data_IF_454148246712
#
_entry.id   IF_454148246712
#
_cell.length_a   1.000
_cell.length_b   1.000
_cell.length_c   1.000
_cell.angle_alpha   90.00
_cell.angle_beta   90.00
_cell.angle_gamma   90.00
#
_symmetry.space_group_name_H-M   'P 1'
#
loop_
_entity.id
_entity.type
_entity.pdbx_description
1 polymer ?
#
# COMPACT_ATOMS: atom_id res chain seq x y z
N UNK A 1 -23.68 -26.37 43.20
CA UNK A 1 -23.62 -25.62 41.84
C UNK A 1 -22.28 -25.51 41.24
N UNK A 2 -21.62 -26.44 40.69
CA UNK A 2 -20.21 -26.32 40.69
C UNK A 2 -20.22 -25.50 38.97
N UNK A 3 -19.60 -24.64 39.02
CA UNK A 3 -19.50 -23.40 37.58
C UNK A 3 -18.26 -24.31 36.98
N UNK A 4 -18.31 -25.12 35.39
CA UNK A 4 -17.38 -25.41 34.42
C UNK A 4 -16.75 -24.59 33.96
N UNK A 5 -15.43 -24.17 34.93
CA UNK A 5 -14.50 -22.86 33.63
C UNK A 5 -14.22 -23.50 32.52
N UNK A 6 -14.92 -23.08 31.74
CA UNK A 6 -14.77 -23.53 30.28
C UNK A 6 -12.88 -22.41 30.21
N UNK A 7 -12.02 -23.13 29.74
CA UNK A 7 -10.71 -22.48 29.47
C UNK A 7 -10.85 -22.90 28.44
N UNK A 8 -11.54 -22.13 27.53
CA UNK A 8 -11.20 -22.08 25.84
C UNK A 8 -9.56 -21.34 25.89
N UNK A 9 -8.32 -22.82 25.61
CA UNK A 9 -7.24 -22.30 25.29
C UNK A 9 -7.60 -21.82 23.82
N UNK A 10 -7.05 -20.36 23.45
CA UNK A 10 -6.79 -19.63 22.48
C UNK A 10 -5.91 -20.51 21.74
N UNK A 11 -5.87 -20.76 20.39
CA UNK A 11 -5.21 -21.66 19.61
C UNK A 11 -3.72 -20.40 20.12
N UNK A 12 -2.54 -20.80 20.55
CA UNK A 12 -0.95 -20.32 20.58
C UNK A 12 -1.09 -20.30 18.91
N UNK A 13 -1.40 -19.10 18.25
CA UNK A 13 -0.83 -18.77 16.88
C UNK A 13 0.16 -18.89 16.98
N UNK A 14 1.49 -19.71 15.72
CA UNK A 14 2.66 -19.71 16.20
C UNK A 14 2.94 -18.31 15.59
N UNK A 15 4.19 -18.10 16.02
CA UNK A 15 5.12 -17.23 16.13
C UNK A 15 5.21 -16.67 14.29
N UNK A 16 4.83 -15.73 13.60
CA UNK A 16 5.48 -14.97 12.35
C UNK A 16 6.54 -15.46 12.18
N UNK A 17 7.83 -14.84 13.00
CA UNK A 17 9.25 -15.81 12.44
C UNK A 17 8.98 -17.45 12.35
N UNK A 18 8.65 -17.80 12.90
CA UNK A 18 8.63 -19.22 12.81
C UNK A 18 7.47 -19.74 11.42
N UNK A 19 6.47 -19.14 11.01
CA UNK A 19 5.87 -19.32 9.82
C UNK A 19 6.51 -19.06 9.06
N UNK A 20 7.26 -17.81 8.86
CA UNK A 20 8.59 -17.38 7.44
C UNK A 20 9.45 -18.36 7.74
N UNK A 21 10.32 -19.23 8.71
CA UNK A 21 11.11 -19.94 8.61
C UNK A 21 11.07 -21.46 8.13
N UNK A 22 9.69 -21.72 8.10
CA UNK A 22 8.93 -22.77 7.58
C UNK A 22 8.45 -22.55 6.20
N UNK A 23 8.28 -21.17 5.82
CA UNK A 23 8.44 -20.87 4.09
C UNK A 23 9.75 -21.25 3.50
N UNK A 24 10.33 -20.62 4.18
CA UNK A 24 12.24 -20.93 3.65
C UNK A 24 12.29 -22.10 3.58
N UNK A 25 11.94 -23.35 4.43
CA UNK A 25 11.99 -24.77 4.39
C UNK A 25 11.73 -25.11 3.42
N UNK A 26 10.53 -24.50 2.31
CA UNK A 26 9.76 -25.15 1.37
C UNK A 26 8.80 -25.95 1.82
N UNK A 27 8.56 -25.85 3.09
CA UNK A 27 7.25 -26.59 3.59
C UNK A 27 6.01 -26.22 3.24
N UNK A 28 4.82 -27.07 2.19
CA UNK A 28 4.19 -25.94 1.25
C UNK A 28 2.76 -25.48 2.23
N UNK A 29 2.47 -25.85 3.69
CA UNK A 29 1.62 -25.45 4.25
C UNK A 29 1.67 -24.71 5.09
N UNK A 30 3.30 -24.05 4.84
CA UNK A 30 3.67 -22.64 5.48
C UNK A 30 3.19 -21.57 5.02
N UNK A 31 3.19 -21.52 3.55
CA UNK A 31 2.70 -20.52 2.85
C UNK A 31 1.33 -20.04 3.42
N UNK A 32 0.30 -20.95 3.45
CA UNK A 32 -1.33 -21.10 3.88
C UNK A 32 -1.13 -20.00 5.12
N UNK A 33 -0.34 -20.76 6.28
CA UNK A 33 -0.15 -20.14 7.09
C UNK A 33 0.30 -18.78 7.29
N UNK A 34 0.99 -18.40 6.41
CA UNK A 34 1.45 -17.21 6.06
C UNK A 34 0.90 -16.27 5.74
N UNK A 35 -0.34 -16.50 4.71
CA UNK A 35 -1.76 -16.26 4.58
C UNK A 35 -2.40 -15.95 5.28
N UNK A 36 -2.81 -16.75 6.38
CA UNK A 36 -3.60 -16.92 7.63
C UNK A 36 -3.16 -15.42 8.18
N UNK A 37 -1.88 -15.36 8.94
CA UNK A 37 -1.09 -14.43 9.39
C UNK A 37 -1.24 -13.23 8.78
N UNK A 38 -0.88 -13.04 7.49
CA UNK A 38 -1.21 -11.95 6.52
C UNK A 38 -2.58 -11.28 7.07
N UNK A 39 -4.03 -12.39 6.72
CA UNK A 39 -5.09 -11.53 7.11
C UNK A 39 -5.58 -11.16 8.51
N UNK A 40 -4.37 -11.52 9.39
CA UNK A 40 -4.75 -10.93 10.93
C UNK A 40 -4.16 -9.38 10.90
N UNK A 41 -3.26 -9.40 10.38
CA UNK A 41 -2.66 -7.67 10.34
C UNK A 41 -3.32 -7.02 9.66
N UNK A 42 -3.88 -7.19 8.73
CA UNK A 42 -4.77 -6.41 7.30
C UNK A 42 -5.36 -5.61 8.02
N UNK A 43 -6.57 -5.82 8.98
CA UNK A 43 -7.33 -5.49 9.59
C UNK A 43 -6.22 -3.92 10.72
N UNK A 44 -5.50 -4.22 11.28
CA UNK A 44 -5.00 -3.13 11.75
C UNK A 44 -4.18 -1.91 10.51
N UNK A 45 -3.82 -2.72 9.35
CA UNK A 45 -2.97 -1.90 8.40
C UNK A 45 -4.22 -1.34 7.56
N UNK A 46 -5.32 -1.93 7.26
CA UNK A 46 -6.62 -1.08 6.91
C UNK A 46 -7.24 -0.27 7.57
N UNK A 47 -7.24 0.01 8.94
CA UNK A 47 -7.78 1.27 9.44
C UNK A 47 -6.08 2.28 9.47
N UNK A 48 -5.08 2.09 9.52
CA UNK A 48 -3.87 3.00 9.50
C UNK A 48 -4.26 3.37 8.25
N UNK A 49 -4.36 2.79 7.21
CA UNK A 49 -4.39 3.29 5.87
C UNK A 49 -5.94 3.92 5.74
N UNK A 50 -6.78 3.88 6.16
CA UNK A 50 -7.90 4.35 6.06
C UNK A 50 -8.16 5.84 6.88
N UNK A 51 -7.22 5.75 8.14
CA UNK A 51 -6.52 6.74 8.88
C UNK A 51 -5.49 7.74 7.62
N UNK A 52 -5.00 7.51 7.26
CA UNK A 52 -3.85 8.27 6.99
C UNK A 52 -4.85 8.90 5.37
N UNK A 53 -5.35 8.14 4.77
CA UNK A 53 -6.02 8.10 2.69
C UNK A 53 -7.30 9.27 2.60
N UNK A 54 -8.30 8.85 3.97
CA UNK A 54 -9.66 9.30 4.19
C UNK A 54 -10.23 8.29 3.44
N UNK A 55 -11.67 8.19 3.81
CA UNK A 55 -12.41 7.16 3.41
C UNK A 55 -13.11 8.15 2.04
N UNK A 56 -12.92 7.10 0.87
CA UNK A 56 -13.46 7.14 -0.51
C UNK A 56 -15.19 7.47 -0.31
N UNK A 57 -15.51 6.81 0.34
CA UNK A 57 -17.58 6.61 0.53
C UNK A 57 -17.41 6.73 2.43
N UNK A 58 -18.45 7.86 2.83
CA UNK A 58 -18.37 7.66 4.33
C UNK A 58 -19.42 6.77 5.20
N UNK A 59 -19.46 5.64 4.33
CA UNK A 59 -19.70 4.23 4.64
C UNK A 59 -19.13 3.69 5.38
N UNK A 60 -19.85 2.89 6.90
CA UNK A 60 -19.24 2.12 7.42
C UNK A 60 -18.58 0.73 7.22
N UNK A 61 -18.90 0.27 6.01
CA UNK A 61 -18.35 -1.02 5.36
C UNK A 61 -16.85 -0.82 4.16
N UNK A 62 -16.69 0.58 4.33
CA UNK A 62 -15.24 0.83 3.85
C UNK A 62 -14.25 0.22 3.89
N UNK A 63 -13.75 -0.21 5.12
CA UNK A 63 -12.68 -0.82 5.50
C UNK A 63 -12.46 -2.06 5.08
N UNK A 64 -13.35 -2.68 5.99
CA UNK A 64 -13.71 -4.18 5.99
C UNK A 64 -14.10 -4.76 4.51
N UNK A 65 -14.55 -4.11 3.16
CA UNK A 65 -13.96 -4.23 2.01
C UNK A 65 -13.09 -4.91 1.27
N UNK A 66 -11.95 -3.62 1.99
CA UNK A 66 -10.54 -3.53 1.34
C UNK A 66 -9.65 -4.23 1.95
N UNK A 67 -9.39 -4.58 2.92
CA UNK A 67 -9.21 -5.99 3.94
C UNK A 67 -9.35 -7.08 3.10
N UNK A 68 -10.39 -7.66 3.15
CA UNK A 68 -11.09 -8.64 2.22
C UNK A 68 -10.87 -8.78 1.23
N UNK A 69 -10.93 -7.62 0.23
CA UNK A 69 -10.29 -7.68 -1.27
C UNK A 69 -8.73 -8.08 -1.00
N UNK A 70 -8.30 -7.74 -0.12
CA UNK A 70 -6.37 -8.09 0.05
C UNK A 70 -6.22 -9.30 0.34
N UNK A 71 -7.07 -9.48 1.54
CA UNK A 71 -7.21 -10.86 2.06
C UNK A 71 -7.71 -12.04 0.87
N UNK A 72 -8.77 -12.05 0.03
CA UNK A 72 -8.87 -12.80 -1.16
C UNK A 72 -7.56 -13.02 -2.29
N UNK A 73 -7.04 -11.73 -2.46
CA UNK A 73 -6.22 -12.08 -3.28
C UNK A 73 -5.00 -12.62 -3.12
N UNK A 74 -4.30 -12.74 -1.74
CA UNK A 74 -4.09 -13.33 -0.86
C UNK A 74 -4.21 -14.50 -0.91
N UNK A 75 -5.49 -15.32 -0.53
CA UNK A 75 -5.60 -16.57 -0.77
C UNK A 75 -5.88 -17.12 -1.64
N UNK A 76 -6.28 -16.54 -2.77
CA UNK A 76 -6.32 -16.86 -4.16
C UNK A 76 -4.70 -17.28 -4.97
N UNK A 77 -3.67 -16.45 -4.34
CA UNK A 77 -2.37 -16.64 -4.67
C UNK A 77 -1.26 -16.41 -4.04
N UNK A 78 -1.15 -16.94 -3.08
CA UNK A 78 -0.51 -16.99 -1.80
C UNK A 78 1.22 -16.51 -2.73
N UNK A 79 1.74 -17.18 -3.36
CA UNK A 79 3.08 -17.35 -3.87
C UNK A 79 3.31 -15.74 -4.78
N UNK A 80 1.91 -15.61 -5.28
CA UNK A 80 2.46 -14.56 -6.24
C UNK A 80 2.36 -12.46 -4.88
N UNK A 81 2.19 -13.09 -4.00
CA UNK A 81 1.89 -11.75 -2.84
C UNK A 81 3.06 -11.86 -1.98
N UNK A 82 3.69 -13.39 -1.66
CA UNK A 82 4.30 -13.29 -0.75
C UNK A 82 5.73 -14.34 -0.49
N UNK A 83 5.91 -14.50 -2.10
CA UNK A 83 7.47 -14.94 -1.86
C UNK A 83 8.52 -13.80 -1.67
N UNK A 84 9.48 -13.97 -1.60
CA UNK A 84 10.62 -13.52 -1.26
C UNK A 84 10.65 -12.22 0.34
N UNK A 85 9.27 -13.05 1.21
CA UNK A 85 9.47 -12.53 2.13
C UNK A 85 10.33 -13.09 3.21
N UNK A 86 11.16 -11.89 3.69
CA UNK A 86 12.53 -12.55 4.81
C UNK A 86 12.15 -12.62 6.16
N UNK A 87 11.32 -11.83 6.57
CA UNK A 87 10.92 -10.68 7.76
C UNK A 87 9.62 -10.65 8.19
N UNK A 88 9.16 -10.37 9.31
CA UNK A 88 7.96 -9.97 9.34
C UNK A 88 7.64 -8.13 9.22
N UNK A 89 8.22 -7.81 8.95
CA UNK A 89 8.40 -6.25 8.54
C UNK A 89 8.04 -5.89 6.83
N UNK A 90 9.11 -6.75 6.21
CA UNK A 90 8.38 -7.16 5.09
C UNK A 90 7.67 -7.26 4.64
N UNK A 91 7.00 -8.93 5.59
CA UNK A 91 5.28 -8.50 4.90
C UNK A 91 4.33 -7.66 5.45
N UNK A 92 4.43 -6.48 6.39
CA UNK A 92 3.95 -5.76 7.01
C UNK A 92 3.47 -4.47 5.72
N UNK A 93 4.85 -4.47 5.27
CA UNK A 93 5.38 -3.45 4.03
C UNK A 93 4.66 -3.90 2.70
N UNK A 94 5.04 -5.35 2.54
CA UNK A 94 3.91 -5.40 1.19
C UNK A 94 2.63 -5.44 1.38
N UNK A 95 2.05 -6.01 2.58
CA UNK A 95 0.53 -5.91 3.25
C UNK A 95 -0.18 -4.30 2.86
N UNK A 96 0.99 -3.66 3.04
CA UNK A 96 0.50 -2.08 3.48
C UNK A 96 0.53 -1.63 2.05
N UNK A 97 1.35 -1.70 0.60
CA UNK A 97 1.48 -1.90 -0.09
C UNK A 97 0.31 -2.39 -1.32
N UNK A 98 -0.12 -3.81 -1.05
CA UNK A 98 -1.55 -4.15 -1.14
C UNK A 98 -2.90 -3.44 -1.11
N UNK A 99 -2.65 -3.36 0.13
CA UNK A 99 -3.81 -2.03 0.78
C UNK A 99 -4.06 -0.86 -0.04
N UNK A 100 -2.86 -0.19 -0.23
CA UNK A 100 -2.88 1.24 -0.42
C UNK A 100 -3.24 0.81 -2.02
N UNK A 101 -2.90 -0.01 -2.97
CA UNK A 101 -3.15 -0.11 -3.93
C UNK A 101 -4.78 -0.20 -4.32
N UNK A 102 -4.87 -1.38 -3.48
CA UNK A 102 -6.70 -1.89 -3.62
C UNK A 102 -7.37 -0.11 -3.46
N UNK A 103 -6.65 0.57 -2.58
CA UNK A 103 -7.61 2.06 -2.04
C UNK A 103 -7.36 2.42 -3.21
N UNK A 104 -6.43 3.38 -3.90
CA UNK A 104 -6.08 3.64 -4.93
C UNK A 104 -7.45 3.55 -6.05
N UNK A 105 -7.58 2.16 -6.53
CA UNK A 105 -8.25 1.63 -7.22
C UNK A 105 -10.16 2.15 -7.05
N UNK A 106 -10.33 1.72 -5.53
CA UNK A 106 -11.59 1.51 -4.87
C UNK A 106 -11.60 3.83 -5.37
N UNK A 107 -10.58 4.42 -5.14
CA UNK A 107 -10.89 5.57 -4.69
C UNK A 107 -10.91 6.21 -6.77
N UNK A 108 -10.19 5.77 -7.22
CA UNK A 108 -10.46 5.90 -8.94
C UNK A 108 -11.61 5.21 -9.59
N UNK A 109 -12.07 4.28 -9.10
CA UNK A 109 -13.79 3.97 -9.38
C UNK A 109 -14.94 4.47 -9.36
N UNK A 110 -14.98 4.92 -8.06
CA UNK A 110 -16.00 5.64 -7.38
C UNK A 110 -15.66 7.54 -7.76
N UNK A 111 -14.49 8.04 -8.24
CA UNK A 111 -14.28 9.31 -8.86
C UNK A 111 -14.78 9.19 -10.14
N UNK A 112 -14.23 7.99 -10.96
CA UNK A 112 -15.18 7.49 -12.58
C UNK A 112 -16.66 7.81 -12.38
N UNK A 113 -17.14 6.82 -11.12
CA UNK A 113 -19.01 6.70 -11.10
C UNK A 113 -19.39 8.35 -11.05
N UNK A 114 -19.11 9.11 -10.03
CA UNK A 114 -19.22 10.33 -10.05
C UNK A 114 -19.30 11.56 -11.19
N UNK A 115 -18.55 11.11 -12.91
CA UNK A 115 -18.17 12.04 -13.64
C UNK A 115 -19.48 11.41 -14.74
N UNK A 116 -20.22 10.86 -13.83
CA UNK A 116 -21.49 10.77 -15.14
C UNK A 116 -21.36 9.55 -16.29
N UNK A 117 -20.84 7.80 -15.73
CA UNK A 117 -20.84 6.68 -16.05
C UNK A 117 -21.41 6.16 -15.89
N UNK A 118 -22.81 6.64 -15.95
CA UNK A 118 -24.09 5.87 -15.95
C UNK A 118 -23.55 4.59 -16.97
N UNK A 119 -23.15 4.69 -18.18
CA UNK A 119 -22.62 3.25 -18.86
C UNK A 119 -21.40 2.45 -17.81
N UNK A 120 -22.00 1.42 -17.26
CA UNK A 120 -21.21 0.13 -16.84
C UNK A 120 -20.32 -0.67 -18.44
N UNK A 121 -19.60 0.48 -18.32
CA UNK A 121 -17.95 -1.01 -18.93
C UNK A 121 -17.84 -2.22 -18.13
N UNK A 122 -18.25 -3.19 -18.70
CA UNK A 122 -17.88 -4.24 -18.09
C UNK A 122 -16.61 -4.43 -17.65
N UNK A 123 -15.96 -4.06 -16.29
CA UNK A 123 -14.80 -4.34 -15.86
C UNK A 123 -14.38 -5.77 -15.50
N UNK A 124 -14.83 -6.68 -16.41
CA UNK A 124 -14.55 -8.11 -16.35
C UNK A 124 -13.25 -8.47 -17.35
N UNK A 125 -12.18 -8.62 -16.29
CA UNK A 125 -11.06 -9.24 -16.80
C UNK A 125 -9.90 -8.07 -17.63
N UNK A 126 -9.73 -6.93 -16.85
CA UNK A 126 -8.55 -6.58 -17.09
C UNK A 126 -7.51 -6.57 -16.27
N UNK A 127 -7.15 -8.24 -16.84
CA UNK A 127 -5.49 -8.59 -16.21
C UNK A 127 -4.38 -7.85 -16.09
N UNK A 128 -4.16 -7.64 -15.39
CA UNK A 128 -2.51 -7.14 -15.21
C UNK A 128 -1.82 -6.48 -16.37
N UNK A 129 -1.98 -4.93 -16.26
CA UNK A 129 -1.11 -4.74 -17.64
C UNK A 129 -0.20 -3.46 -16.18
N UNK A 130 0.63 -4.19 -15.47
CA UNK A 130 1.59 -3.60 -14.73
C UNK A 130 1.75 -1.93 -15.11
N UNK A 131 1.26 -1.08 -14.24
CA UNK A 131 0.90 0.24 -14.09
C UNK A 131 1.64 1.20 -13.03
N UNK A 132 2.84 1.37 -12.97
CA UNK A 132 3.77 1.70 -11.90
C UNK A 132 3.14 3.04 -11.03
N UNK A 133 2.74 2.16 -9.83
CA UNK A 133 2.25 3.73 -8.87
C UNK A 133 3.98 4.42 -8.18
N UNK A 134 3.85 5.28 -7.87
CA UNK A 134 5.13 5.66 -7.01
C UNK A 134 5.76 4.85 -6.42
N UNK A 135 5.29 4.06 -5.81
CA UNK A 135 6.16 2.81 -5.16
C UNK A 135 6.78 2.22 -5.77
N UNK A 136 6.61 1.92 -7.26
CA UNK A 136 7.28 1.29 -8.53
C UNK A 136 7.99 1.91 -9.07
N UNK A 137 7.98 3.37 -9.27
CA UNK A 137 8.82 4.22 -9.70
C UNK A 137 9.98 4.11 -8.28
N UNK A 138 9.83 3.91 -7.07
CA UNK A 138 11.00 3.96 -6.09
C UNK A 138 11.45 2.34 -5.96
N UNK A 139 11.21 1.20 -6.58
CA UNK A 139 10.99 -0.31 -6.55
C UNK A 139 12.12 0.01 -7.84
N UNK A 140 11.61 0.18 -8.80
CA UNK A 140 12.19 -0.09 -10.32
C UNK A 140 13.42 0.92 -10.44
N UNK A 141 14.14 1.55 -9.81
CA UNK A 141 15.02 2.36 -10.00
C UNK A 141 16.37 2.52 -9.00
N UNK A 142 15.97 2.81 -7.89
CA UNK A 142 16.68 3.04 -6.70
C UNK A 142 16.58 2.25 -5.14
N UNK A 143 17.91 1.49 -4.60
CA UNK A 143 17.73 0.70 -3.77
C UNK A 143 16.74 0.06 -2.48
N UNK A 144 16.68 -0.53 -2.03
CA UNK A 144 15.95 -1.08 -0.69
C UNK A 144 15.83 0.13 0.06
N UNK A 145 14.84 0.36 0.02
CA UNK A 145 13.63 1.33 1.05
C UNK A 145 14.01 0.55 2.63
N UNK A 146 15.08 0.93 3.59
CA UNK A 146 14.93 0.33 4.54
C UNK A 146 12.86 0.11 5.49
N UNK A 147 13.28 -0.83 6.55
CA UNK A 147 12.15 -0.19 6.61
C UNK A 147 12.03 0.66 8.06
N UNK A 148 11.81 2.08 7.97
CA UNK A 148 11.54 2.98 8.51
C UNK A 148 9.97 2.98 8.90
N UNK A 149 9.74 2.77 10.22
CA UNK A 149 8.79 2.89 10.59
C UNK A 149 7.53 3.82 10.44
N UNK A 150 6.28 3.09 10.22
CA UNK A 150 5.26 4.57 9.10
C UNK A 150 5.46 5.81 10.16
N UNK A 151 5.85 5.93 11.15
CA UNK A 151 5.98 7.29 11.83
C UNK A 151 7.23 7.80 11.07
N UNK A 152 8.37 7.17 11.20
CA UNK A 152 9.88 7.89 10.54
C UNK A 152 9.82 8.38 9.51
N UNK A 153 9.38 7.29 8.33
CA UNK A 153 9.06 7.60 7.00
C UNK A 153 7.59 8.76 6.82
N UNK A 154 6.35 9.44 7.97
CA UNK A 154 5.80 10.43 7.71
C UNK A 154 6.36 11.51 8.30
N UNK A 155 7.79 11.52 8.87
CA UNK A 155 8.56 13.16 9.55
C UNK A 155 9.63 13.05 8.61
N UNK A 156 10.65 12.18 7.74
CA UNK A 156 10.99 12.11 6.94
C UNK A 156 10.22 12.94 4.89
N UNK A 157 9.15 12.70 4.84
CA UNK A 157 8.37 12.85 4.23
C UNK A 157 7.83 14.11 4.25
N UNK A 158 7.56 14.76 5.33
CA UNK A 158 7.33 16.06 5.95
C UNK A 158 8.50 17.01 5.75
N UNK A 159 9.59 16.59 5.98
CA UNK A 159 10.84 17.45 6.20
C UNK A 159 11.20 16.95 4.26
N UNK A 160 10.92 16.77 3.65
CA UNK A 160 11.19 16.86 2.24
C UNK A 160 10.07 17.79 1.66
N UNK A 161 8.64 17.19 1.90
CA UNK A 161 7.95 18.69 1.69
C UNK A 161 8.33 19.96 2.13
N UNK A 162 9.00 20.03 3.20
CA UNK A 162 9.07 21.58 3.91
C UNK A 162 10.36 22.35 3.25
N UNK A 163 11.36 21.43 2.28
CA UNK A 163 12.19 21.88 1.76
C UNK A 163 11.37 23.08 0.43
N UNK A 164 10.33 22.30 0.21
CA UNK A 164 9.67 23.27 -1.12
C UNK A 164 9.09 24.36 -0.63
N UNK A 165 8.98 25.35 -0.75
CA UNK A 165 8.15 26.48 -1.37
C UNK A 165 6.75 26.37 -0.90
N UNK A 166 6.24 26.77 0.31
CA UNK A 166 4.42 26.71 0.60
C UNK A 166 3.51 26.08 -1.22
N UNK A 167 4.09 27.20 -1.88
CA UNK A 167 3.30 27.50 -3.27
C UNK A 167 3.72 26.85 -4.03
N UNK A 168 4.87 26.27 -3.94
CA UNK A 168 5.06 25.56 -5.21
C UNK A 168 4.59 24.45 -6.10
N UNK A 169 4.28 24.73 -7.30
CA UNK A 169 4.23 23.54 -7.85
C UNK A 169 4.57 22.22 -7.95
N UNK A 170 5.65 22.31 -7.38
CA UNK A 170 6.52 20.85 -6.68
C UNK A 170 6.12 20.06 -6.03
N UNK A 171 5.86 21.01 -4.74
CA UNK A 171 5.34 20.49 -3.32
C UNK A 171 3.54 20.10 -3.56
N UNK A 172 2.86 20.72 -4.55
CA UNK A 172 1.55 20.18 -5.14
C UNK A 172 1.75 18.69 -5.89
N UNK A 173 2.49 18.85 -6.72
CA UNK A 173 2.58 17.58 -7.36
C UNK A 173 2.82 16.25 -6.77
N UNK A 174 4.09 16.88 -5.71
CA UNK A 174 4.26 15.55 -4.43
C UNK A 174 3.48 15.19 -3.83
N UNK A 175 2.21 15.82 -3.43
CA UNK A 175 1.21 15.95 -2.36
C UNK A 175 0.54 15.08 -3.04
N UNK A 176 0.02 15.54 -4.01
CA UNK A 176 -0.79 14.75 -5.20
C UNK A 176 -0.62 13.12 -4.75
N UNK A 177 0.76 13.13 -5.67
CA UNK A 177 1.64 11.60 -5.92
C UNK A 177 1.48 10.94 -4.62
N UNK A 178 1.78 11.69 -3.27
CA UNK A 178 1.68 10.87 -1.74
C UNK A 178 0.04 10.32 -1.74
N UNK A 179 -1.14 11.31 -1.55
CA UNK A 179 -2.28 11.29 -2.19
C UNK A 179 -2.42 9.89 -3.08
N UNK A 180 -1.78 9.47 -3.66
CA UNK A 180 -2.13 8.49 -4.64
C UNK A 180 -2.91 8.72 -6.12
N UNK A 181 -2.43 9.96 -6.30
CA UNK A 181 -2.79 10.62 -8.01
C UNK A 181 -1.81 10.12 -8.98
N UNK A 182 -2.46 9.13 -10.17
CA UNK A 182 -1.02 9.13 -11.10
C UNK A 182 -0.75 10.53 -11.70
N UNK A 183 0.06 10.85 -12.60
CA UNK A 183 0.76 11.69 -13.47
C UNK A 183 -0.02 12.24 -14.14
N UNK A 184 -0.66 10.80 -14.87
CA UNK A 184 -2.02 11.74 -15.86
C UNK A 184 -2.90 12.47 -14.73
N UNK A 185 -3.34 11.75 -14.12
CA UNK A 185 -4.27 13.07 -13.23
C UNK A 185 -4.03 14.32 -12.26
N UNK A 186 -2.59 13.98 -12.08
CA UNK A 186 -1.84 15.21 -11.75
C UNK A 186 -1.74 16.49 -13.32
N UNK A 187 -1.47 15.99 -13.99
CA UNK A 187 -1.44 16.43 -15.09
C UNK A 187 -2.81 17.27 -15.44
N UNK A 188 -3.53 16.30 -15.46
CA UNK A 188 -4.92 17.39 -16.24
C UNK A 188 -5.59 17.77 -14.73
N UNK A 189 -5.33 17.53 -13.16
CA UNK A 189 -5.44 18.61 -12.51
C UNK A 189 -5.13 19.81 -12.22
N UNK A 190 -3.77 19.93 -12.42
CA UNK A 190 -2.77 21.06 -12.59
C UNK A 190 -2.69 21.79 -14.18
N UNK A 191 -3.22 21.43 -15.55
CA UNK A 191 -3.56 21.87 -16.63
C UNK A 191 -2.15 21.58 -16.97
N UNK A 192 -0.98 20.24 -17.06
CA UNK A 192 0.18 19.99 -17.56
C UNK A 192 -0.16 19.24 -18.22
N UNK A 193 1.43 19.24 -19.20
CA UNK A 193 1.37 17.74 -19.45
C UNK A 193 1.90 16.55 -19.10
N UNK A 194 1.76 15.19 -19.12
CA UNK A 194 2.30 13.84 -18.21
C UNK A 194 3.74 14.34 -18.19
N UNK A 195 4.33 14.42 -19.26
CA UNK A 195 6.33 14.35 -19.48
C UNK A 195 6.29 15.29 -18.39
N UNK A 196 5.72 16.78 -18.16
CA UNK A 196 6.06 17.82 -17.49
C UNK A 196 5.70 17.49 -16.09
N UNK A 197 4.79 16.65 -15.48
CA UNK A 197 4.71 16.03 -14.50
C UNK A 197 6.26 15.15 -14.05
N UNK A 198 6.04 14.06 -14.87
CA UNK A 198 7.06 13.17 -14.89
C UNK A 198 8.54 13.83 -14.55
N UNK A 199 9.03 14.55 -15.51
CA UNK A 199 10.27 15.82 -14.96
C UNK A 199 10.40 16.19 -13.92
N UNK A 200 9.16 17.13 -13.75
CA UNK A 200 8.91 17.75 -11.87
C UNK A 200 9.16 16.66 -10.96
N UNK A 201 8.55 15.79 -10.80
CA UNK A 201 9.16 14.46 -9.74
C UNK A 201 10.21 13.69 -9.85
N UNK A 202 10.71 13.94 -11.05
CA UNK A 202 12.24 13.20 -10.78
C UNK A 202 13.42 14.63 -10.06
N UNK A 203 12.67 15.66 -10.47
CA UNK A 203 13.64 16.78 -10.39
C UNK A 203 13.32 17.15 -8.68
N UNK A 204 12.44 16.54 -8.08
CA UNK A 204 11.74 17.19 -6.27
C UNK A 204 12.03 15.63 -5.99
N UNK A 205 11.82 14.94 -6.58
CA UNK A 205 12.27 13.51 -5.53
C UNK A 205 13.84 13.27 -5.58
N UNK A 206 14.79 13.53 -6.21
CA UNK A 206 16.10 13.05 -6.88
C UNK A 206 16.99 13.86 -5.26
N UNK A 207 16.49 15.23 -5.20
CA UNK A 207 17.30 16.13 -3.81
C UNK A 207 16.64 15.53 -2.55
N UNK A 208 15.07 14.65 -2.53
CA UNK A 208 15.00 14.28 -1.34
C UNK A 208 15.45 12.91 -0.88
N UNK A 209 15.95 12.10 -2.30
CA UNK A 209 16.67 10.81 -2.05
C UNK A 209 17.61 11.16 -1.12
N UNK A 210 18.79 12.29 -2.37
CA UNK A 210 19.83 12.71 -1.86
C UNK A 210 20.07 12.71 0.18
N UNK A 211 19.05 13.52 0.74
CA UNK A 211 18.89 13.85 1.81
C UNK A 211 18.97 12.37 2.53
N UNK A 212 18.69 11.81 2.08
CA UNK A 212 17.94 10.04 3.00
C UNK A 212 19.55 9.01 2.75
N UNK A 213 20.32 9.14 1.46
CA UNK A 213 21.22 8.18 1.40
C UNK A 213 22.35 9.47 1.93
N UNK A 214 22.94 9.90 2.85
CA UNK A 214 24.23 11.05 2.53
C UNK A 214 25.15 10.49 2.24
N UNK A 215 25.38 9.41 2.02
CA UNK A 215 27.20 8.26 1.84
C UNK A 215 27.53 8.31 0.54
N UNK A 216 26.41 8.83 -0.57
CA UNK A 216 26.87 8.70 -1.60
C UNK A 216 27.08 10.09 -2.32
#
# INVERSE_FOLDING_TARGET
MNQSAHNSKQPQHPDTQAVLAEVQNGQGDALHLLALKACEYLADIASAVHRRMGSPDHGVNGESDLAQSVAASIIASPQAHLNEIYTADDLRARLYKLLYCKWVDKRRRAAAAKRGGGQHVQASQAEDAERPGILDIAARGYGEFPPATPAELSVELQEILDTFPIESERRRIVTLLLEGWTQQEIADNLNLSRDAVGRRVRQSIAPALRFLNPET
#
